data_IF_980884100658
#
_entry.id   IF_980884100658
#
_cell.length_a   1.000
_cell.length_b   1.000
_cell.length_c   1.000
_cell.angle_alpha   90.00
_cell.angle_beta   90.00
_cell.angle_gamma   90.00
#
_symmetry.space_group_name_H-M   'P 1'
#
loop_
_entity.id
_entity.type
_entity.pdbx_description
1 polymer ?
2 non-polymer ?
3 non-polymer ?
4 water ?
#
# COMPACT_ATOMS: atom_id res chain seq x y z
N UNK A 1 -0.30 -7.92 1.18
CA UNK A 1 0.24 -8.61 2.42
C UNK A 1 -0.76 -9.60 3.05
N UNK A 2 -2.06 -9.48 2.78
CA UNK A 2 -3.21 -10.16 3.41
C UNK A 2 -4.44 -10.03 2.51
N UNK A 3 -5.60 -10.66 2.85
CA UNK A 3 -6.74 -10.77 1.93
C UNK A 3 -7.44 -9.42 1.59
N UNK A 4 -7.25 -8.40 2.44
CA UNK A 4 -7.76 -7.04 2.17
C UNK A 4 -6.98 -6.43 1.00
N UNK A 5 -5.66 -6.55 1.07
CA UNK A 5 -4.73 -6.07 0.02
C UNK A 5 -4.92 -6.87 -1.27
N UNK A 6 -5.27 -8.15 -1.14
CA UNK A 6 -5.60 -9.03 -2.29
C UNK A 6 -6.80 -8.47 -3.07
N UNK A 7 -7.91 -8.18 -2.38
CA UNK A 7 -9.13 -7.63 -3.03
C UNK A 7 -8.79 -6.26 -3.66
N UNK A 8 -8.11 -5.40 -2.90
CA UNK A 8 -7.70 -4.06 -3.40
C UNK A 8 -6.89 -4.19 -4.68
N UNK A 9 -5.87 -5.06 -4.69
CA UNK A 9 -5.00 -5.22 -5.87
C UNK A 9 -5.83 -5.69 -7.08
N UNK A 10 -6.74 -6.61 -6.85
CA UNK A 10 -7.57 -7.17 -7.95
C UNK A 10 -8.38 -6.04 -8.61
N UNK A 11 -8.88 -5.11 -7.82
CA UNK A 11 -9.63 -3.93 -8.33
C UNK A 11 -8.66 -3.00 -9.05
N UNK A 12 -7.50 -2.70 -8.45
CA UNK A 12 -6.60 -1.73 -9.08
C UNK A 12 -6.12 -2.24 -10.44
N UNK A 13 -5.82 -3.55 -10.54
CA UNK A 13 -5.11 -4.09 -11.73
C UNK A 13 -6.05 -4.15 -12.93
N UNK A 14 -7.38 -4.14 -12.75
CA UNK A 14 -8.30 -4.25 -13.89
C UNK A 14 -9.29 -3.09 -13.99
N UNK A 15 -9.56 -2.35 -12.89
CA UNK A 15 -10.69 -1.39 -12.89
C UNK A 15 -10.21 0.03 -12.59
N UNK A 16 -8.95 0.37 -12.85
CA UNK A 16 -8.50 1.78 -12.67
C UNK A 16 -7.77 2.25 -13.90
N UNK A 17 -7.86 3.58 -14.11
CA UNK A 17 -7.07 4.32 -15.13
C UNK A 17 -6.52 5.54 -14.43
N UNK A 18 -5.52 6.16 -15.05
CA UNK A 18 -5.05 7.47 -14.60
C UNK A 18 -5.82 8.52 -15.40
N UNK A 19 -6.63 9.33 -14.72
CA UNK A 19 -7.38 10.43 -15.34
C UNK A 19 -6.64 11.76 -15.10
N UNK A 20 -6.51 12.56 -16.15
CA UNK A 20 -5.88 13.89 -16.04
C UNK A 20 -6.90 14.92 -16.55
N UNK A 21 -7.20 15.90 -15.69
CA UNK A 21 -7.99 17.13 -16.04
C UNK A 21 -7.05 18.33 -15.85
N UNK A 22 -7.59 19.52 -16.05
CA UNK A 22 -6.84 20.79 -15.82
C UNK A 22 -6.57 21.02 -14.33
N UNK A 23 -7.23 20.25 -13.46
CA UNK A 23 -7.08 20.30 -11.98
C UNK A 23 -6.10 19.23 -11.45
N UNK A 24 -5.51 18.36 -12.30
CA UNK A 24 -4.46 17.41 -11.92
C UNK A 24 -4.70 15.99 -12.41
N UNK A 25 -3.92 15.08 -11.87
CA UNK A 25 -3.99 13.63 -12.13
C UNK A 25 -4.75 12.98 -10.98
N UNK A 26 -5.69 12.09 -11.31
CA UNK A 26 -6.55 11.39 -10.32
C UNK A 26 -6.55 9.89 -10.63
N UNK A 27 -6.59 9.08 -9.57
CA UNK A 27 -7.05 7.70 -9.63
C UNK A 27 -8.51 7.77 -10.11
N UNK A 28 -8.85 6.95 -11.10
CA UNK A 28 -10.24 6.89 -11.63
C UNK A 28 -10.64 5.42 -11.65
N UNK A 29 -11.77 5.13 -10.99
CA UNK A 29 -12.37 3.79 -10.91
C UNK A 29 -13.34 3.59 -12.07
N UNK A 30 -13.07 2.58 -12.89
CA UNK A 30 -14.04 2.14 -13.90
C UNK A 30 -15.00 1.13 -13.29
N UNK A 31 -16.30 1.29 -13.55
CA UNK A 31 -17.33 0.49 -12.83
C UNK A 31 -17.93 -0.56 -13.76
N UNK A 32 -18.25 -0.18 -15.00
CA UNK A 32 -18.82 -1.13 -16.00
C UNK A 32 -18.82 -0.41 -17.34
N UNK A 33 -18.87 -1.18 -18.42
CA UNK A 33 -18.95 -0.62 -19.80
C UNK A 33 -17.88 0.49 -19.87
N UNK A 34 -18.24 1.71 -20.29
CA UNK A 34 -17.27 2.83 -20.44
C UNK A 34 -17.54 3.87 -19.32
N UNK A 35 -18.13 3.44 -18.21
CA UNK A 35 -18.60 4.31 -17.10
C UNK A 35 -17.58 4.24 -15.96
N UNK A 36 -17.09 5.40 -15.55
CA UNK A 36 -16.13 5.53 -14.45
C UNK A 36 -16.60 6.61 -13.45
N UNK A 37 -15.91 6.72 -12.34
CA UNK A 37 -16.18 7.79 -11.35
C UNK A 37 -14.89 8.54 -11.01
N UNK A 38 -15.07 9.78 -10.57
CA UNK A 38 -13.93 10.67 -10.19
C UNK A 38 -14.49 11.68 -9.21
N UNK A 39 -13.68 12.25 -8.29
CA UNK A 39 -14.20 13.35 -7.45
C UNK A 39 -14.69 14.54 -8.29
N UNK A 40 -15.81 15.15 -7.86
CA UNK A 40 -16.40 16.27 -8.63
C UNK A 40 -15.42 17.46 -8.72
N UNK A 41 -14.59 17.64 -7.71
CA UNK A 41 -13.56 18.72 -7.77
C UNK A 41 -12.49 18.51 -8.86
N UNK A 42 -12.43 17.37 -9.55
CA UNK A 42 -11.60 17.21 -10.75
C UNK A 42 -12.07 18.10 -11.90
N UNK A 43 -13.31 18.62 -11.87
CA UNK A 43 -13.89 19.51 -12.91
C UNK A 43 -13.77 18.89 -14.32
N UNK A 44 -14.34 17.71 -14.50
CA UNK A 44 -14.31 17.02 -15.81
C UNK A 44 -14.94 17.94 -16.86
N UNK A 45 -14.30 18.10 -18.00
CA UNK A 45 -14.84 18.82 -19.16
C UNK A 45 -15.22 17.92 -20.30
N UNK A 46 -15.19 18.46 -21.53
CA UNK A 46 -15.60 17.74 -22.76
C UNK A 46 -14.51 16.74 -23.19
N UNK A 47 -13.26 16.98 -22.79
CA UNK A 47 -12.07 16.16 -23.11
C UNK A 47 -11.33 15.88 -21.79
N UNK A 48 -10.87 14.64 -21.65
CA UNK A 48 -10.08 14.20 -20.47
C UNK A 48 -8.92 13.36 -21.02
N UNK A 49 -7.80 13.28 -20.29
CA UNK A 49 -6.71 12.33 -20.64
C UNK A 49 -6.89 11.08 -19.80
N UNK A 50 -6.86 9.89 -20.43
CA UNK A 50 -7.02 8.57 -19.77
C UNK A 50 -5.74 7.78 -20.11
N UNK A 51 -4.87 7.58 -19.11
CA UNK A 51 -3.56 6.91 -19.33
C UNK A 51 -2.82 7.66 -20.46
N UNK A 52 -2.89 8.98 -20.44
CA UNK A 52 -2.20 9.95 -21.35
C UNK A 52 -2.73 9.92 -22.79
N UNK A 53 -3.91 9.37 -23.01
CA UNK A 53 -4.61 9.39 -24.32
C UNK A 53 -5.77 10.41 -24.23
N UNK A 54 -5.80 11.34 -25.17
CA UNK A 54 -6.91 12.30 -25.34
C UNK A 54 -8.21 11.54 -25.61
N UNK A 55 -9.21 11.76 -24.76
CA UNK A 55 -10.48 10.98 -24.75
C UNK A 55 -11.68 11.96 -24.65
N UNK A 56 -12.63 11.81 -25.56
CA UNK A 56 -13.87 12.57 -25.50
C UNK A 56 -14.71 12.07 -24.34
N UNK A 57 -15.30 13.00 -23.61
CA UNK A 57 -16.29 12.71 -22.54
C UNK A 57 -17.70 12.69 -23.18
N UNK A 58 -18.35 11.53 -23.18
CA UNK A 58 -19.70 11.37 -23.80
C UNK A 58 -20.76 11.91 -22.85
N UNK A 59 -20.55 11.85 -21.53
CA UNK A 59 -21.50 12.33 -20.54
C UNK A 59 -20.75 12.50 -19.22
N UNK A 60 -21.08 13.52 -18.45
CA UNK A 60 -20.55 13.67 -17.07
C UNK A 60 -21.68 14.18 -16.18
N UNK A 61 -21.91 13.56 -15.03
CA UNK A 61 -22.97 14.00 -14.12
C UNK A 61 -22.44 14.08 -12.68
N UNK A 62 -22.42 15.31 -12.13
CA UNK A 62 -22.05 15.59 -10.73
C UNK A 62 -23.22 15.22 -9.85
N UNK A 63 -23.12 14.16 -9.08
CA UNK A 63 -24.26 13.63 -8.30
C UNK A 63 -24.55 14.52 -7.10
N UNK A 64 -25.85 14.65 -6.79
CA UNK A 64 -26.34 15.36 -5.60
C UNK A 64 -27.43 14.51 -4.98
N UNK A 65 -27.62 14.54 -3.67
CA UNK A 65 -28.73 13.79 -3.06
C UNK A 65 -30.06 14.53 -3.27
N UNK A 66 -31.14 13.89 -2.81
CA UNK A 66 -32.49 14.42 -3.14
C UNK A 66 -32.80 15.67 -2.32
N UNK A 67 -32.03 15.97 -1.26
CA UNK A 67 -31.96 17.33 -0.63
C UNK A 67 -31.17 18.35 -1.49
N UNK A 68 -30.67 18.01 -2.69
CA UNK A 68 -29.87 18.91 -3.56
C UNK A 68 -28.59 19.27 -2.78
N UNK A 69 -27.98 18.29 -2.07
CA UNK A 69 -26.66 18.45 -1.42
C UNK A 69 -25.60 17.69 -2.24
N UNK A 70 -24.45 18.32 -2.41
CA UNK A 70 -23.28 17.72 -3.08
C UNK A 70 -23.00 16.31 -2.53
N UNK A 71 -22.68 15.35 -3.41
CA UNK A 71 -22.14 14.01 -3.00
C UNK A 71 -20.67 13.86 -3.39
N UNK A 72 -20.12 14.79 -4.17
CA UNK A 72 -18.67 14.83 -4.56
C UNK A 72 -18.28 13.67 -5.50
N UNK A 73 -19.27 12.98 -6.08
CA UNK A 73 -19.04 11.92 -7.10
C UNK A 73 -19.47 12.48 -8.45
N UNK A 74 -18.60 12.44 -9.44
CA UNK A 74 -18.98 12.64 -10.86
C UNK A 74 -18.89 11.26 -11.57
N UNK A 75 -19.95 10.91 -12.27
CA UNK A 75 -20.03 9.69 -13.13
C UNK A 75 -19.73 10.16 -14.54
N UNK A 76 -18.74 9.54 -15.16
CA UNK A 76 -18.22 9.95 -16.49
C UNK A 76 -18.43 8.77 -17.43
N UNK A 77 -18.99 9.00 -18.61
CA UNK A 77 -18.97 7.98 -19.67
C UNK A 77 -17.90 8.40 -20.68
N UNK A 78 -16.93 7.51 -20.96
CA UNK A 78 -15.72 7.82 -21.75
C UNK A 78 -15.92 7.28 -23.17
N UNK A 79 -15.50 8.03 -24.18
CA UNK A 79 -15.43 7.52 -25.58
C UNK A 79 -14.17 6.67 -25.75
N UNK A 80 -14.14 5.54 -25.06
CA UNK A 80 -12.98 4.62 -25.03
C UNK A 80 -13.31 3.41 -25.90
N UNK A 81 -12.28 2.75 -26.44
CA UNK A 81 -12.46 1.60 -27.34
C UNK A 81 -12.49 0.28 -26.58
N UNK A 82 -12.64 0.31 -25.26
CA UNK A 82 -12.51 -0.89 -24.42
C UNK A 82 -13.47 -0.71 -23.23
N UNK A 83 -14.17 -1.76 -22.81
CA UNK A 83 -15.01 -1.75 -21.61
C UNK A 83 -14.22 -2.16 -20.36
N UNK A 84 -14.70 -1.69 -19.22
CA UNK A 84 -14.24 -2.16 -17.90
C UNK A 84 -14.90 -3.47 -17.55
N UNK A 85 -14.18 -4.29 -16.82
CA UNK A 85 -14.82 -5.43 -16.09
C UNK A 85 -15.98 -4.87 -15.27
N UNK A 86 -17.15 -5.49 -15.31
CA UNK A 86 -18.31 -5.05 -14.52
C UNK A 86 -18.07 -5.45 -13.06
N UNK A 87 -17.90 -4.47 -12.18
CA UNK A 87 -17.76 -4.67 -10.70
C UNK A 87 -18.95 -4.14 -9.91
N UNK A 88 -20.08 -3.89 -10.54
CA UNK A 88 -21.25 -3.34 -9.79
C UNK A 88 -21.72 -4.28 -8.68
N UNK A 89 -21.50 -5.58 -8.81
CA UNK A 89 -21.93 -6.54 -7.75
C UNK A 89 -21.04 -6.40 -6.51
N UNK A 90 -19.95 -5.63 -6.53
CA UNK A 90 -19.14 -5.41 -5.31
C UNK A 90 -19.49 -4.09 -4.62
N UNK A 91 -20.52 -3.38 -5.10
CA UNK A 91 -20.93 -2.08 -4.52
C UNK A 91 -21.97 -2.36 -3.45
N UNK A 92 -21.85 -1.67 -2.29
CA UNK A 92 -22.88 -1.74 -1.24
C UNK A 92 -24.22 -1.20 -1.73
N UNK A 93 -25.30 -1.74 -1.18
CA UNK A 93 -26.64 -1.23 -1.49
C UNK A 93 -27.03 -0.08 -0.53
N UNK A 94 -26.51 -0.06 0.69
CA UNK A 94 -26.93 0.95 1.70
C UNK A 94 -25.73 1.63 2.35
N UNK A 95 -25.99 2.76 3.00
CA UNK A 95 -24.99 3.50 3.79
C UNK A 95 -24.60 2.61 4.97
N UNK A 96 -23.33 2.54 5.33
CA UNK A 96 -22.88 1.64 6.39
C UNK A 96 -21.55 2.11 6.93
N UNK A 97 -21.17 1.53 8.06
CA UNK A 97 -19.80 1.57 8.63
C UNK A 97 -19.09 0.27 8.27
N UNK A 98 -17.76 0.27 8.32
CA UNK A 98 -16.95 -0.89 7.85
C UNK A 98 -15.77 -1.10 8.77
N UNK A 99 -15.29 -2.33 8.85
CA UNK A 99 -13.95 -2.55 9.45
C UNK A 99 -12.89 -2.77 8.36
N UNK A 100 -11.66 -2.42 8.70
CA UNK A 100 -10.44 -2.96 8.07
C UNK A 100 -10.48 -2.65 6.57
N UNK A 101 -10.50 -1.37 6.23
CA UNK A 101 -10.49 -0.92 4.81
C UNK A 101 -9.06 -0.64 4.34
N UNK A 102 -8.91 -0.66 3.01
CA UNK A 102 -7.66 -0.28 2.29
C UNK A 102 -8.02 0.84 1.34
N UNK A 103 -7.17 1.87 1.31
CA UNK A 103 -7.21 2.95 0.30
C UNK A 103 -6.10 2.70 -0.70
N UNK A 104 -6.46 2.61 -1.99
CA UNK A 104 -5.50 2.27 -3.07
C UNK A 104 -5.45 3.40 -4.10
N UNK A 105 -4.23 3.80 -4.48
CA UNK A 105 -3.96 4.94 -5.38
C UNK A 105 -3.04 4.47 -6.49
N UNK A 106 -3.29 4.92 -7.71
CA UNK A 106 -2.33 4.69 -8.80
C UNK A 106 -2.24 5.93 -9.70
N UNK A 107 -1.17 6.73 -9.51
CA UNK A 107 -0.87 7.89 -10.38
C UNK A 107 0.60 7.86 -10.74
N UNK A 108 1.05 8.83 -11.57
CA UNK A 108 2.49 9.10 -11.83
C UNK A 108 3.24 9.38 -10.50
N UNK A 109 2.67 10.16 -9.61
CA UNK A 109 3.28 10.55 -8.31
C UNK A 109 3.28 9.35 -7.34
N UNK A 110 2.23 8.53 -7.36
CA UNK A 110 2.03 7.44 -6.36
C UNK A 110 1.58 6.15 -7.06
N UNK A 111 2.46 5.45 -7.79
CA UNK A 111 2.11 4.18 -8.41
C UNK A 111 2.08 3.05 -7.39
N UNK A 112 1.08 2.17 -7.55
CA UNK A 112 0.99 0.92 -6.77
C UNK A 112 1.03 1.21 -5.27
N UNK A 113 0.29 2.24 -4.85
CA UNK A 113 0.17 2.63 -3.43
C UNK A 113 -1.05 1.99 -2.77
N UNK A 114 -0.87 1.34 -1.61
CA UNK A 114 -1.95 0.71 -0.82
C UNK A 114 -1.78 1.13 0.64
N UNK A 115 -2.83 1.58 1.27
CA UNK A 115 -2.80 2.10 2.69
C UNK A 115 -3.84 1.40 3.52
N UNK A 116 -3.52 0.62 4.59
CA UNK A 116 -4.52 0.07 5.50
C UNK A 116 -4.97 1.22 6.40
N UNK A 117 -6.21 1.63 6.24
CA UNK A 117 -6.75 2.82 6.97
C UNK A 117 -7.54 2.39 8.20
N UNK A 118 -7.87 1.12 8.42
CA UNK A 118 -8.58 0.65 9.61
C UNK A 118 -10.07 0.87 9.51
N UNK A 119 -10.69 1.19 10.63
CA UNK A 119 -12.16 1.32 10.72
C UNK A 119 -12.65 2.54 9.93
N UNK A 120 -13.76 2.35 9.23
CA UNK A 120 -14.43 3.42 8.44
C UNK A 120 -15.80 3.75 9.07
N UNK A 121 -15.97 5.01 9.46
CA UNK A 121 -17.22 5.54 10.07
C UNK A 121 -18.13 6.11 8.98
N UNK A 122 -19.41 5.76 8.99
CA UNK A 122 -20.43 6.55 8.27
C UNK A 122 -20.54 7.92 8.96
N UNK A 123 -19.80 8.90 8.47
CA UNK A 123 -19.63 10.23 9.09
C UNK A 123 -20.86 11.09 8.76
N UNK A 124 -21.31 11.01 7.52
CA UNK A 124 -22.50 11.74 7.03
C UNK A 124 -22.13 13.10 6.47
N UNK A 125 -22.47 14.16 7.22
CA UNK A 125 -22.27 15.54 6.74
C UNK A 125 -20.82 15.98 6.97
N UNK A 126 -20.25 16.62 5.95
CA UNK A 126 -18.93 17.26 5.99
C UNK A 126 -19.00 18.55 5.19
N UNK A 127 -18.45 19.60 5.77
CA UNK A 127 -18.14 20.83 5.02
C UNK A 127 -16.79 20.66 4.34
N UNK A 128 -16.83 20.20 3.09
CA UNK A 128 -15.67 19.78 2.30
C UNK A 128 -15.18 20.94 1.44
N UNK A 129 -14.06 21.57 1.82
CA UNK A 129 -13.56 22.73 1.05
C UNK A 129 -14.59 23.86 0.98
N UNK A 130 -15.39 24.05 2.04
CA UNK A 130 -16.51 25.02 2.05
C UNK A 130 -17.80 24.52 1.41
N UNK A 131 -17.84 23.32 0.86
CA UNK A 131 -19.07 22.81 0.22
C UNK A 131 -19.78 21.80 1.14
N UNK A 132 -21.03 22.05 1.60
CA UNK A 132 -21.77 21.05 2.34
C UNK A 132 -21.89 19.75 1.51
N UNK A 133 -21.49 18.64 2.12
CA UNK A 133 -21.39 17.34 1.38
C UNK A 133 -22.04 16.27 2.25
N UNK A 134 -22.79 15.33 1.67
CA UNK A 134 -23.39 14.21 2.40
C UNK A 134 -22.74 12.86 2.02
N UNK A 135 -23.14 11.83 2.74
CA UNK A 135 -22.68 10.41 2.53
C UNK A 135 -21.15 10.28 2.59
N UNK A 136 -20.54 10.97 3.54
CA UNK A 136 -19.08 10.91 3.75
C UNK A 136 -18.72 9.75 4.71
N UNK A 137 -17.73 8.98 4.28
CA UNK A 137 -17.01 7.99 5.11
C UNK A 137 -15.74 8.64 5.65
N UNK A 138 -15.43 8.33 6.90
CA UNK A 138 -14.19 8.84 7.55
C UNK A 138 -13.32 7.67 8.06
N UNK A 139 -12.02 7.88 7.94
CA UNK A 139 -10.97 6.95 8.44
C UNK A 139 -9.88 7.80 9.05
N UNK A 140 -9.22 7.23 10.05
CA UNK A 140 -8.22 7.96 10.86
C UNK A 140 -6.87 7.67 10.24
N UNK A 141 -6.61 8.17 9.04
CA UNK A 141 -5.26 8.15 8.43
C UNK A 141 -4.98 9.54 7.87
N UNK A 142 -3.75 10.08 8.13
CA UNK A 142 -3.28 11.34 7.56
C UNK A 142 -2.93 11.25 6.06
N UNK A 143 -4.01 11.14 5.27
CA UNK A 143 -4.01 11.16 3.78
C UNK A 143 -3.54 12.55 3.27
N UNK A 144 -2.98 12.59 2.05
CA UNK A 144 -2.23 13.75 1.51
C UNK A 144 -2.71 13.99 0.08
N UNK A 145 -2.37 15.17 -0.44
CA UNK A 145 -2.61 15.55 -1.84
C UNK A 145 -1.92 14.48 -2.70
N UNK A 146 -2.58 14.10 -3.78
CA UNK A 146 -2.20 13.01 -4.67
C UNK A 146 -3.11 11.79 -4.51
N UNK A 147 -3.90 11.73 -3.42
CA UNK A 147 -4.70 10.53 -3.09
C UNK A 147 -6.17 10.67 -3.51
N UNK A 148 -6.61 11.84 -3.99
CA UNK A 148 -8.04 12.00 -4.41
C UNK A 148 -8.33 11.07 -5.56
N UNK A 149 -9.49 10.40 -5.46
CA UNK A 149 -9.91 9.40 -6.45
C UNK A 149 -9.52 8.02 -5.95
N UNK A 150 -8.65 7.92 -4.94
CA UNK A 150 -8.20 6.60 -4.49
C UNK A 150 -9.37 5.74 -4.15
N UNK A 151 -9.26 4.43 -4.32
CA UNK A 151 -10.40 3.51 -4.12
C UNK A 151 -10.36 2.99 -2.69
N UNK A 152 -11.47 3.05 -2.00
CA UNK A 152 -11.64 2.47 -0.64
C UNK A 152 -12.36 1.14 -0.76
N UNK A 153 -11.72 0.06 -0.28
CA UNK A 153 -12.27 -1.31 -0.36
C UNK A 153 -12.24 -1.95 1.03
N UNK A 154 -13.15 -2.88 1.22
CA UNK A 154 -12.98 -3.96 2.21
C UNK A 154 -12.77 -5.27 1.42
N UNK A 155 -12.53 -6.39 2.11
CA UNK A 155 -12.72 -7.73 1.48
C UNK A 155 -14.19 -7.78 1.01
N UNK A 156 -14.32 -7.88 -0.30
CA UNK A 156 -15.55 -8.20 -0.98
C UNK A 156 -16.25 -6.97 -1.45
N UNK A 157 -15.90 -5.74 -0.96
CA UNK A 157 -16.70 -4.54 -1.32
C UNK A 157 -15.87 -3.32 -1.72
N UNK A 158 -16.33 -2.64 -2.76
CA UNK A 158 -15.80 -1.32 -3.20
C UNK A 158 -16.73 -0.28 -2.59
N UNK A 159 -16.26 0.49 -1.57
CA UNK A 159 -17.23 1.25 -0.74
C UNK A 159 -17.16 2.78 -0.98
N UNK A 160 -16.13 3.29 -1.64
CA UNK A 160 -15.99 4.76 -1.74
C UNK A 160 -14.78 5.18 -2.56
N UNK A 161 -14.71 6.48 -2.81
CA UNK A 161 -13.53 7.12 -3.45
C UNK A 161 -13.12 8.30 -2.55
N UNK A 162 -11.81 8.36 -2.31
CA UNK A 162 -11.17 9.40 -1.45
C UNK A 162 -11.42 10.80 -2.03
N UNK A 163 -11.89 11.77 -1.22
CA UNK A 163 -12.23 13.12 -1.76
C UNK A 163 -11.56 14.21 -0.91
N UNK A 164 -10.97 13.90 0.24
CA UNK A 164 -10.29 14.94 1.03
C UNK A 164 -9.73 14.48 2.36
N UNK A 165 -9.15 15.42 3.11
CA UNK A 165 -8.66 15.10 4.47
C UNK A 165 -8.41 16.39 5.25
N UNK A 166 -8.16 16.27 6.56
CA UNK A 166 -7.89 17.47 7.43
C UNK A 166 -6.49 17.36 8.04
N UNK A 167 -5.64 16.47 7.53
CA UNK A 167 -4.27 16.23 8.06
C UNK A 167 -4.21 15.08 9.05
N UNK A 168 -5.27 14.78 9.80
CA UNK A 168 -5.36 13.63 10.73
C UNK A 168 -6.35 12.57 10.24
N UNK A 169 -7.47 13.00 9.65
CA UNK A 169 -8.53 12.11 9.11
C UNK A 169 -8.60 12.24 7.57
N UNK A 170 -9.10 11.17 6.93
CA UNK A 170 -9.37 11.15 5.48
C UNK A 170 -10.84 10.90 5.28
N UNK A 171 -11.35 11.35 4.15
CA UNK A 171 -12.79 11.35 3.85
C UNK A 171 -13.01 10.79 2.44
N UNK A 172 -14.00 9.90 2.36
CA UNK A 172 -14.35 9.30 1.05
C UNK A 172 -15.85 9.56 0.80
N UNK A 173 -16.20 9.71 -0.47
CA UNK A 173 -17.62 9.72 -0.91
C UNK A 173 -18.07 8.28 -1.09
N UNK A 174 -19.22 7.93 -0.53
CA UNK A 174 -19.77 6.57 -0.69
C UNK A 174 -20.01 6.24 -2.16
N UNK A 175 -19.80 4.97 -2.52
CA UNK A 175 -20.37 4.40 -3.77
C UNK A 175 -21.52 3.46 -3.37
N UNK A 176 -22.65 3.65 -3.99
CA UNK A 176 -23.86 2.83 -3.81
C UNK A 176 -24.23 2.20 -5.15
N UNK A 177 -24.71 0.96 -5.10
CA UNK A 177 -25.17 0.21 -6.29
C UNK A 177 -26.17 1.04 -7.09
N UNK A 178 -27.05 1.77 -6.40
CA UNK A 178 -28.15 2.53 -7.05
C UNK A 178 -27.64 3.66 -7.94
N UNK A 179 -26.39 4.10 -7.82
CA UNK A 179 -25.84 5.16 -8.70
C UNK A 179 -25.61 4.62 -10.14
N UNK A 180 -25.54 3.30 -10.33
CA UNK A 180 -25.03 2.65 -11.59
C UNK A 180 -26.02 1.65 -12.19
N UNK A 181 -27.31 1.78 -11.87
CA UNK A 181 -28.37 1.01 -12.57
C UNK A 181 -28.55 1.69 -13.96
N UNK A 182 -29.02 0.96 -14.98
CA UNK A 182 -29.23 1.47 -16.37
C UNK A 182 -30.31 0.64 -17.10
N UNK B 2 6.85 11.87 -1.81
CA UNK B 2 8.03 12.70 -2.24
C UNK B 2 9.05 11.88 -3.02
N UNK B 3 10.36 12.13 -2.81
CA UNK B 3 11.41 11.22 -3.31
C UNK B 3 11.51 9.93 -2.48
N UNK B 4 10.74 9.84 -1.38
CA UNK B 4 10.57 8.58 -0.62
C UNK B 4 9.99 7.45 -1.48
N UNK B 5 9.01 7.72 -2.36
CA UNK B 5 8.49 6.70 -3.32
C UNK B 5 9.53 6.34 -4.38
N UNK B 6 10.31 7.29 -4.96
CA UNK B 6 11.43 6.95 -5.87
C UNK B 6 12.40 5.98 -5.19
N UNK B 7 12.81 6.35 -3.98
CA UNK B 7 13.83 5.61 -3.21
C UNK B 7 13.31 4.19 -2.97
N UNK B 8 12.08 4.06 -2.49
CA UNK B 8 11.46 2.74 -2.20
C UNK B 8 11.48 1.92 -3.49
N UNK B 9 11.08 2.51 -4.63
CA UNK B 9 11.07 1.77 -5.93
C UNK B 9 12.47 1.35 -6.37
N UNK B 10 13.49 2.22 -6.18
CA UNK B 10 14.90 1.98 -6.56
C UNK B 10 15.46 0.79 -5.78
N UNK B 11 15.10 0.71 -4.49
CA UNK B 11 15.54 -0.45 -3.65
C UNK B 11 14.76 -1.72 -4.04
N UNK B 12 13.45 -1.60 -4.26
CA UNK B 12 12.60 -2.74 -4.74
C UNK B 12 13.23 -3.33 -6.01
N UNK B 13 13.48 -2.48 -7.01
CA UNK B 13 13.84 -2.93 -8.38
C UNK B 13 15.15 -3.73 -8.38
N UNK B 14 16.20 -3.25 -7.73
CA UNK B 14 17.53 -3.90 -7.79
C UNK B 14 17.82 -4.80 -6.58
N UNK B 15 17.22 -4.56 -5.41
CA UNK B 15 17.67 -5.21 -4.15
C UNK B 15 16.62 -6.13 -3.53
N UNK B 16 15.46 -6.34 -4.12
CA UNK B 16 14.41 -7.17 -3.48
C UNK B 16 14.15 -8.40 -4.37
N UNK B 17 14.16 -9.60 -3.78
CA UNK B 17 13.84 -10.88 -4.46
C UNK B 17 12.73 -11.60 -3.70
N UNK B 18 12.10 -12.60 -4.35
CA UNK B 18 11.08 -13.44 -3.68
C UNK B 18 11.80 -14.67 -3.11
N UNK B 19 11.78 -14.86 -1.80
CA UNK B 19 12.44 -16.03 -1.19
C UNK B 19 11.33 -17.00 -0.79
N UNK B 20 11.49 -18.30 -1.03
CA UNK B 20 10.47 -19.28 -0.60
C UNK B 20 11.18 -20.35 0.26
N UNK B 21 10.77 -20.46 1.52
CA UNK B 21 11.21 -21.49 2.48
C UNK B 21 10.08 -22.55 2.60
N UNK B 22 10.26 -23.51 3.51
CA UNK B 22 9.23 -24.49 3.88
C UNK B 22 7.94 -23.76 4.28
N UNK B 23 8.03 -22.53 4.80
CA UNK B 23 6.88 -21.78 5.35
C UNK B 23 6.13 -20.98 4.26
N UNK B 24 6.69 -20.84 3.08
CA UNK B 24 6.11 -20.06 1.98
C UNK B 24 6.97 -18.87 1.59
N UNK B 25 6.34 -17.83 1.03
CA UNK B 25 7.07 -16.74 0.32
C UNK B 25 7.24 -15.54 1.25
N UNK B 26 8.46 -14.97 1.15
CA UNK B 26 8.86 -13.79 1.94
C UNK B 26 9.56 -12.80 1.01
N UNK B 27 9.29 -11.51 1.23
CA UNK B 27 10.07 -10.44 0.62
C UNK B 27 11.50 -10.48 1.20
N UNK B 28 12.48 -10.64 0.38
CA UNK B 28 13.89 -10.75 0.86
C UNK B 28 14.66 -9.53 0.33
N UNK B 29 15.47 -8.92 1.21
CA UNK B 29 16.37 -7.81 0.84
C UNK B 29 17.79 -8.34 0.64
N UNK B 30 18.31 -8.18 -0.58
CA UNK B 30 19.74 -8.36 -0.80
C UNK B 30 20.53 -7.11 -0.44
N UNK B 31 21.62 -7.27 0.29
CA UNK B 31 22.35 -6.14 0.91
C UNK B 31 23.66 -5.85 0.15
N UNK B 32 24.42 -6.88 -0.16
CA UNK B 32 25.70 -6.76 -0.92
C UNK B 32 26.17 -8.17 -1.28
N UNK B 33 27.01 -8.30 -2.31
CA UNK B 33 27.58 -9.62 -2.68
C UNK B 33 26.45 -10.63 -2.77
N UNK B 34 26.56 -11.76 -2.04
CA UNK B 34 25.47 -12.79 -2.03
C UNK B 34 24.81 -12.86 -0.65
N UNK B 35 24.81 -11.73 0.03
CA UNK B 35 24.29 -11.62 1.43
C UNK B 35 22.93 -10.95 1.39
N UNK B 36 21.94 -11.58 2.03
CA UNK B 36 20.55 -11.10 2.08
C UNK B 36 20.02 -11.23 3.50
N UNK B 37 18.88 -10.64 3.76
CA UNK B 37 18.19 -10.74 5.07
C UNK B 37 16.75 -11.16 4.84
N UNK B 38 16.24 -11.83 5.86
CA UNK B 38 14.85 -12.37 5.88
C UNK B 38 14.48 -12.48 7.36
N UNK B 39 13.18 -12.40 7.74
CA UNK B 39 12.80 -12.60 9.14
C UNK B 39 13.17 -14.00 9.60
N UNK B 40 13.59 -14.10 10.88
CA UNK B 40 13.99 -15.40 11.48
C UNK B 40 12.81 -16.39 11.40
N UNK B 41 11.57 -15.93 11.54
CA UNK B 41 10.40 -16.84 11.52
C UNK B 41 10.22 -17.50 10.17
N UNK B 42 10.96 -17.12 9.10
CA UNK B 42 10.87 -17.80 7.78
C UNK B 42 11.46 -19.24 7.83
N UNK B 43 12.26 -19.54 8.85
CA UNK B 43 12.82 -20.91 9.08
C UNK B 43 13.64 -21.34 7.85
N UNK B 44 14.65 -20.54 7.55
CA UNK B 44 15.56 -20.85 6.44
C UNK B 44 16.28 -22.19 6.71
N UNK B 45 16.31 -23.04 5.69
CA UNK B 45 16.98 -24.34 5.73
C UNK B 45 18.26 -24.34 4.94
N UNK B 46 18.58 -25.51 4.40
CA UNK B 46 19.82 -25.75 3.63
C UNK B 46 19.58 -25.24 2.20
N UNK B 47 18.34 -25.28 1.76
CA UNK B 47 17.96 -24.91 0.37
C UNK B 47 16.88 -23.84 0.49
N UNK B 48 16.90 -22.87 -0.39
CA UNK B 48 15.83 -21.84 -0.51
C UNK B 48 15.53 -21.61 -2.00
N UNK B 49 14.32 -21.17 -2.32
CA UNK B 49 13.99 -20.71 -3.69
C UNK B 49 14.13 -19.18 -3.76
N UNK B 50 14.86 -18.68 -4.74
CA UNK B 50 15.09 -17.21 -4.96
C UNK B 50 14.52 -16.92 -6.36
N UNK B 51 13.36 -16.25 -6.44
CA UNK B 51 12.68 -16.01 -7.74
C UNK B 51 12.44 -17.35 -8.45
N UNK B 52 12.03 -18.35 -7.68
CA UNK B 52 11.61 -19.71 -8.13
C UNK B 52 12.80 -20.57 -8.54
N UNK B 53 14.05 -20.14 -8.28
CA UNK B 53 15.29 -20.93 -8.54
C UNK B 53 15.77 -21.61 -7.24
N UNK B 54 15.88 -22.95 -7.24
CA UNK B 54 16.47 -23.71 -6.11
C UNK B 54 17.90 -23.24 -5.86
N UNK B 55 18.21 -22.77 -4.62
CA UNK B 55 19.48 -22.06 -4.28
C UNK B 55 20.02 -22.63 -2.95
N UNK B 56 21.27 -23.08 -2.95
CA UNK B 56 21.91 -23.54 -1.70
C UNK B 56 22.10 -22.32 -0.82
N UNK B 57 21.74 -22.48 0.46
CA UNK B 57 22.10 -21.46 1.50
C UNK B 57 23.44 -21.89 2.12
N UNK B 58 24.49 -21.15 1.85
CA UNK B 58 25.84 -21.51 2.34
C UNK B 58 25.93 -21.27 3.86
N UNK B 59 25.26 -20.23 4.35
CA UNK B 59 25.36 -19.79 5.75
C UNK B 59 24.06 -19.10 6.12
N UNK B 60 23.57 -19.35 7.34
CA UNK B 60 22.42 -18.63 7.92
C UNK B 60 22.76 -18.29 9.38
N UNK B 61 22.57 -17.02 9.73
CA UNK B 61 22.81 -16.52 11.10
C UNK B 61 21.51 -15.89 11.61
N UNK B 62 20.93 -16.47 12.66
CA UNK B 62 19.76 -15.90 13.37
C UNK B 62 20.31 -14.87 14.35
N UNK B 63 20.29 -13.58 13.98
CA UNK B 63 21.00 -12.53 14.72
C UNK B 63 20.46 -12.37 16.15
N UNK B 64 21.40 -12.15 17.06
CA UNK B 64 21.16 -11.79 18.47
C UNK B 64 22.11 -10.65 18.84
N UNK B 65 21.73 -9.80 19.77
CA UNK B 65 22.59 -8.67 20.19
C UNK B 65 23.51 -9.14 21.33
N UNK B 66 24.29 -8.21 21.87
CA UNK B 66 25.32 -8.55 22.88
C UNK B 66 24.71 -8.79 24.26
N UNK B 67 23.41 -8.53 24.45
CA UNK B 67 22.66 -9.00 25.63
C UNK B 67 22.19 -10.47 25.41
N UNK B 68 22.51 -11.07 24.26
CA UNK B 68 22.06 -12.43 23.90
C UNK B 68 20.54 -12.45 23.76
N UNK B 69 19.99 -11.41 23.13
CA UNK B 69 18.56 -11.27 22.86
C UNK B 69 18.33 -11.36 21.34
N UNK B 70 17.29 -12.07 20.98
CA UNK B 70 16.81 -12.18 19.57
C UNK B 70 16.63 -10.79 18.95
N UNK B 71 17.02 -10.67 17.68
CA UNK B 71 16.72 -9.49 16.81
C UNK B 71 15.73 -9.82 15.67
N UNK B 72 15.39 -11.10 15.46
CA UNK B 72 14.40 -11.58 14.48
C UNK B 72 14.87 -11.36 13.02
N UNK B 73 16.14 -11.07 12.80
CA UNK B 73 16.76 -10.97 11.44
C UNK B 73 17.63 -12.20 11.26
N UNK B 74 17.50 -12.89 10.13
CA UNK B 74 18.43 -13.93 9.71
C UNK B 74 19.22 -13.39 8.51
N UNK B 75 20.55 -13.40 8.63
CA UNK B 75 21.44 -13.06 7.51
C UNK B 75 21.76 -14.36 6.80
N UNK B 76 21.61 -14.38 5.47
CA UNK B 76 21.91 -15.58 4.63
C UNK B 76 22.99 -15.24 3.60
N UNK B 77 23.86 -16.22 3.33
CA UNK B 77 24.87 -16.18 2.23
C UNK B 77 24.42 -17.20 1.19
N UNK B 78 24.11 -16.75 -0.02
CA UNK B 78 23.43 -17.58 -1.05
C UNK B 78 24.48 -18.09 -2.06
N UNK B 79 24.32 -19.36 -2.49
CA UNK B 79 25.13 -19.94 -3.60
C UNK B 79 24.51 -19.52 -4.95
N UNK B 80 24.80 -18.31 -5.44
CA UNK B 80 24.26 -17.80 -6.74
C UNK B 80 25.26 -16.85 -7.41
N UNK B 81 25.24 -16.82 -8.75
CA UNK B 81 26.24 -16.02 -9.52
C UNK B 81 25.94 -14.54 -9.36
N UNK B 82 24.67 -14.14 -9.43
CA UNK B 82 24.25 -12.72 -9.32
C UNK B 82 24.78 -12.16 -7.99
N UNK B 83 25.41 -11.00 -8.03
CA UNK B 83 25.75 -10.23 -6.82
C UNK B 83 24.70 -9.13 -6.66
N UNK B 84 24.33 -8.80 -5.43
CA UNK B 84 23.40 -7.69 -5.14
C UNK B 84 24.14 -6.35 -5.24
N UNK B 85 23.45 -5.34 -5.73
CA UNK B 85 23.90 -3.92 -5.66
C UNK B 85 24.16 -3.57 -4.19
N UNK B 86 25.37 -3.11 -3.85
CA UNK B 86 25.71 -2.78 -2.44
C UNK B 86 24.88 -1.59 -1.97
N UNK B 87 24.14 -1.75 -0.85
CA UNK B 87 23.28 -0.69 -0.26
C UNK B 87 23.66 -0.48 1.20
N UNK B 88 24.83 -0.99 1.61
CA UNK B 88 25.26 -0.84 3.05
C UNK B 88 25.35 0.62 3.47
N UNK B 89 25.67 1.53 2.53
CA UNK B 89 25.79 2.98 2.80
C UNK B 89 24.43 3.60 3.10
N UNK B 90 23.30 2.92 2.84
CA UNK B 90 21.95 3.43 3.18
C UNK B 90 21.42 2.89 4.52
N UNK B 91 22.23 2.09 5.22
CA UNK B 91 21.82 1.50 6.53
C UNK B 91 22.17 2.48 7.64
N UNK B 92 21.22 2.74 8.55
CA UNK B 92 21.50 3.58 9.72
C UNK B 92 22.62 3.02 10.60
N UNK B 93 23.42 3.94 11.14
CA UNK B 93 24.50 3.57 12.08
C UNK B 93 23.92 3.29 13.45
N UNK B 94 22.84 3.99 13.81
CA UNK B 94 22.26 3.98 15.18
C UNK B 94 20.75 3.73 15.14
N UNK B 95 20.20 3.34 16.28
CA UNK B 95 18.75 3.22 16.54
C UNK B 95 18.14 4.62 16.44
N UNK B 96 16.96 4.75 15.83
CA UNK B 96 16.33 6.09 15.64
C UNK B 96 14.82 5.96 15.40
N UNK B 97 14.10 7.08 15.53
CA UNK B 97 12.71 7.29 15.06
C UNK B 97 12.79 7.92 13.67
N UNK B 98 11.73 7.76 12.87
CA UNK B 98 11.68 8.23 11.47
C UNK B 98 10.27 8.76 11.14
N UNK B 99 10.23 9.65 10.14
CA UNK B 99 8.94 10.10 9.54
C UNK B 99 8.78 9.55 8.12
N UNK B 100 7.53 9.33 7.72
CA UNK B 100 7.22 9.25 6.28
C UNK B 100 7.93 8.01 5.70
N UNK B 101 7.73 6.85 6.35
CA UNK B 101 8.32 5.58 5.87
C UNK B 101 7.37 4.87 4.91
N UNK B 102 7.95 4.03 4.05
CA UNK B 102 7.27 3.19 3.05
C UNK B 102 7.70 1.74 3.33
N UNK B 103 6.73 0.86 3.40
CA UNK B 103 6.89 -0.60 3.47
C UNK B 103 6.65 -1.15 2.06
N UNK B 104 7.64 -1.83 1.48
CA UNK B 104 7.60 -2.36 0.10
C UNK B 104 7.59 -3.90 0.11
N UNK B 105 6.47 -4.44 -0.38
CA UNK B 105 6.15 -5.90 -0.40
C UNK B 105 6.41 -6.45 -1.80
N UNK B 106 7.04 -7.61 -1.89
CA UNK B 106 7.27 -8.25 -3.19
C UNK B 106 7.18 -9.76 -3.06
N UNK B 107 6.05 -10.34 -3.50
CA UNK B 107 5.88 -11.82 -3.56
C UNK B 107 5.20 -12.17 -4.88
N UNK B 108 4.95 -13.46 -5.09
CA UNK B 108 4.22 -13.89 -6.31
C UNK B 108 2.81 -13.33 -6.27
N UNK B 109 2.23 -13.32 -5.08
CA UNK B 109 0.84 -12.85 -4.83
C UNK B 109 0.74 -11.31 -4.88
N UNK B 110 1.77 -10.61 -4.38
CA UNK B 110 1.81 -9.14 -4.13
C UNK B 110 3.06 -8.59 -4.79
N UNK B 111 3.10 -8.52 -6.13
CA UNK B 111 4.30 -8.06 -6.81
C UNK B 111 4.40 -6.54 -6.68
N UNK B 112 5.56 -5.97 -6.46
CA UNK B 112 5.61 -4.46 -6.51
C UNK B 112 4.45 -3.73 -5.77
N UNK B 113 4.21 -3.93 -4.46
CA UNK B 113 3.17 -3.24 -3.64
C UNK B 113 3.82 -2.27 -2.62
N UNK B 114 3.48 -0.99 -2.57
CA UNK B 114 4.08 0.05 -1.71
C UNK B 114 3.05 0.55 -0.71
N UNK B 115 3.38 0.46 0.58
CA UNK B 115 2.47 0.78 1.70
C UNK B 115 3.07 1.90 2.51
N UNK B 116 2.63 3.15 2.31
CA UNK B 116 3.05 4.28 3.14
C UNK B 116 2.58 3.96 4.55
N UNK B 117 3.49 3.93 5.50
CA UNK B 117 3.11 3.60 6.90
C UNK B 117 3.20 4.85 7.78
N UNK B 118 3.99 5.84 7.33
CA UNK B 118 4.12 7.16 7.99
C UNK B 118 5.13 7.11 9.08
N UNK B 119 4.71 7.52 10.26
CA UNK B 119 5.59 7.73 11.41
C UNK B 119 6.02 6.36 11.99
N UNK B 120 7.33 6.25 12.19
CA UNK B 120 7.98 5.00 12.72
C UNK B 120 8.65 5.34 14.06
N UNK B 121 8.26 4.65 15.14
CA UNK B 121 8.88 4.81 16.47
C UNK B 121 9.96 3.74 16.71
N UNK B 122 11.06 4.11 17.35
CA UNK B 122 11.96 3.18 18.08
C UNK B 122 11.19 2.61 19.29
N UNK B 123 10.54 1.48 19.10
CA UNK B 123 9.64 0.84 20.10
C UNK B 123 10.51 0.07 21.11
N UNK B 124 11.59 -0.58 20.64
CA UNK B 124 12.57 -1.32 21.43
C UNK B 124 12.17 -2.75 21.69
N UNK B 125 11.73 -3.05 22.92
CA UNK B 125 11.47 -4.43 23.39
C UNK B 125 10.10 -4.87 22.92
N UNK B 126 9.98 -6.11 22.41
CA UNK B 126 8.70 -6.72 22.06
C UNK B 126 8.79 -8.22 22.39
N UNK B 127 7.78 -8.74 23.04
CA UNK B 127 7.64 -10.20 23.17
C UNK B 127 6.95 -10.69 21.91
N UNK B 128 7.73 -11.18 20.97
CA UNK B 128 7.22 -11.59 19.62
C UNK B 128 7.02 -13.11 19.56
N UNK B 129 5.76 -13.57 19.58
CA UNK B 129 5.46 -15.02 19.56
C UNK B 129 6.03 -15.76 20.75
N UNK B 130 6.17 -15.06 21.87
CA UNK B 130 6.74 -15.60 23.13
C UNK B 130 8.26 -15.44 23.23
N UNK B 131 8.92 -14.88 22.21
CA UNK B 131 10.38 -14.64 22.24
C UNK B 131 10.69 -13.16 22.51
N UNK B 132 11.42 -12.85 23.60
CA UNK B 132 11.90 -11.49 23.86
C UNK B 132 12.80 -11.03 22.70
N UNK B 133 12.48 -9.85 22.16
CA UNK B 133 13.09 -9.29 20.91
C UNK B 133 13.46 -7.83 21.17
N UNK B 134 14.63 -7.45 20.67
CA UNK B 134 15.13 -6.05 20.76
C UNK B 134 15.05 -5.34 19.38
N UNK B 135 15.25 -4.01 19.46
CA UNK B 135 15.44 -3.12 18.28
C UNK B 135 14.23 -3.22 17.32
N UNK B 136 13.06 -3.23 17.89
CA UNK B 136 11.79 -3.20 17.10
C UNK B 136 11.39 -1.74 16.78
N UNK B 137 11.11 -1.50 15.49
CA UNK B 137 10.42 -0.28 14.98
C UNK B 137 8.92 -0.53 14.90
N UNK B 138 8.09 0.49 15.22
CA UNK B 138 6.64 0.29 15.22
C UNK B 138 5.99 1.39 14.36
N UNK B 139 4.97 1.00 13.64
CA UNK B 139 4.11 1.93 12.85
C UNK B 139 2.68 1.47 13.00
N UNK B 140 1.73 2.39 12.77
CA UNK B 140 0.31 2.00 12.73
C UNK B 140 0.15 1.05 11.56
N UNK B 141 -0.66 0.03 11.73
CA UNK B 141 -0.90 -1.03 10.70
C UNK B 141 -2.18 -1.74 11.08
N UNK B 142 -3.35 -1.07 10.92
CA UNK B 142 -4.63 -1.56 11.43
C UNK B 142 -5.30 -2.62 10.54
N UNK B 143 -4.59 -3.73 10.35
CA UNK B 143 -4.91 -4.83 9.41
C UNK B 143 -4.25 -6.09 10.00
N UNK B 144 -4.80 -7.25 9.69
CA UNK B 144 -4.13 -8.55 9.96
C UNK B 144 -3.42 -8.93 8.65
N UNK B 145 -2.12 -8.67 8.60
CA UNK B 145 -1.19 -9.04 7.52
C UNK B 145 -0.70 -10.49 7.72
N UNK B 146 -0.36 -11.17 6.62
CA UNK B 146 0.36 -12.45 6.63
C UNK B 146 1.85 -12.27 6.93
N UNK B 147 2.60 -13.34 6.73
CA UNK B 147 4.01 -13.46 7.19
C UNK B 147 5.01 -12.79 6.23
N UNK B 148 4.62 -12.47 5.00
CA UNK B 148 5.58 -12.32 3.89
C UNK B 148 6.52 -11.14 4.18
N UNK B 149 6.06 -10.17 4.97
CA UNK B 149 6.87 -8.96 5.30
C UNK B 149 7.24 -8.09 4.10
N UNK B 150 8.34 -7.34 4.24
CA UNK B 150 8.64 -6.27 3.32
C UNK B 150 9.70 -5.34 3.87
N UNK B 151 10.19 -4.48 3.01
CA UNK B 151 11.37 -3.65 3.34
C UNK B 151 10.84 -2.28 3.74
N UNK B 152 11.35 -1.72 4.83
CA UNK B 152 10.97 -0.36 5.30
C UNK B 152 12.08 0.64 4.94
N UNK B 153 11.69 1.70 4.25
CA UNK B 153 12.59 2.77 3.76
C UNK B 153 12.06 4.12 4.19
N UNK B 154 12.97 5.06 4.26
CA UNK B 154 12.65 6.51 4.28
C UNK B 154 13.44 7.12 3.13
N UNK B 155 13.31 8.40 2.92
CA UNK B 155 14.17 9.05 1.90
C UNK B 155 15.63 8.84 2.35
N UNK B 156 16.39 8.14 1.54
CA UNK B 156 17.83 7.94 1.70
C UNK B 156 18.24 6.86 2.65
N UNK B 157 17.32 6.15 3.29
CA UNK B 157 17.70 5.10 4.27
C UNK B 157 16.89 3.82 4.11
N UNK B 158 17.57 2.70 4.27
CA UNK B 158 16.90 1.36 4.42
C UNK B 158 16.91 0.98 5.90
N UNK B 159 15.77 1.05 6.58
CA UNK B 159 15.75 1.13 8.06
C UNK B 159 15.32 -0.19 8.70
N UNK B 160 14.68 -1.11 7.98
CA UNK B 160 14.19 -2.31 8.67
C UNK B 160 13.46 -3.24 7.72
N UNK B 161 13.13 -4.42 8.25
CA UNK B 161 12.29 -5.41 7.51
C UNK B 161 11.15 -5.79 8.44
N UNK B 162 9.94 -5.86 7.88
CA UNK B 162 8.69 -6.15 8.64
C UNK B 162 8.72 -7.58 9.21
N UNK B 163 8.49 -7.71 10.53
CA UNK B 163 8.57 -9.05 11.19
C UNK B 163 7.26 -9.49 11.86
N UNK B 164 6.28 -8.60 12.03
CA UNK B 164 5.03 -8.98 12.70
C UNK B 164 4.07 -7.84 12.93
N UNK B 165 3.01 -8.11 13.71
CA UNK B 165 1.99 -7.10 14.00
C UNK B 165 0.90 -7.65 14.91
N UNK B 166 0.11 -6.77 15.53
CA UNK B 166 -0.89 -7.13 16.57
C UNK B 166 -2.30 -6.71 16.10
N UNK B 167 -2.48 -6.43 14.80
CA UNK B 167 -3.75 -6.01 14.15
C UNK B 167 -4.02 -4.50 14.23
N UNK B 168 -3.30 -3.78 15.08
CA UNK B 168 -3.33 -2.31 15.26
C UNK B 168 -1.98 -1.70 14.84
N UNK B 169 -0.88 -2.38 15.24
CA UNK B 169 0.48 -1.89 14.97
C UNK B 169 1.22 -2.95 14.17
N UNK B 170 2.16 -2.47 13.38
CA UNK B 170 3.14 -3.25 12.63
C UNK B 170 4.52 -3.06 13.22
N UNK B 171 5.33 -4.12 13.11
CA UNK B 171 6.69 -4.20 13.76
C UNK B 171 7.72 -4.62 12.73
N UNK B 172 8.82 -3.90 12.71
CA UNK B 172 9.98 -4.18 11.86
C UNK B 172 11.20 -4.34 12.73
N UNK B 173 12.10 -5.22 12.33
CA UNK B 173 13.44 -5.35 12.91
C UNK B 173 14.34 -4.31 12.28
N UNK B 174 15.08 -3.58 13.11
CA UNK B 174 16.04 -2.57 12.60
C UNK B 174 17.13 -3.24 11.77
N UNK B 175 17.55 -2.58 10.68
CA UNK B 175 18.80 -2.90 10.02
C UNK B 175 19.82 -1.82 10.39
N UNK B 176 20.97 -2.26 10.86
CA UNK B 176 22.07 -1.36 11.30
C UNK B 176 23.29 -1.69 10.45
N UNK B 177 24.11 -0.66 10.22
CA UNK B 177 25.28 -0.78 9.36
C UNK B 177 26.25 -1.83 9.93
N UNK B 178 26.33 -1.89 11.24
CA UNK B 178 27.30 -2.78 11.92
C UNK B 178 26.97 -4.26 11.74
N UNK B 179 25.78 -4.61 11.25
CA UNK B 179 25.45 -6.06 11.09
C UNK B 179 26.20 -6.67 9.91
N UNK B 180 26.70 -5.81 9.00
CA UNK B 180 27.26 -6.20 7.69
C UNK B 180 28.70 -5.69 7.48
N UNK B 181 29.31 -5.15 8.52
CA UNK B 181 30.78 -4.90 8.57
C UNK B 181 31.52 -6.22 8.88
X LIG C 1 -15.64 -12.93 -9.16
X LIG C 1 -11.73 -7.78 -6.94
X LIG C 1 -13.18 -7.78 -7.19
X LIG C 1 -13.46 -13.11 -8.15
X LIG C 1 -13.18 -14.20 -8.98
X LIG C 1 -14.15 -14.67 -9.87
X LIG C 1 -14.71 -12.51 -8.30
X LIG C 1 -12.74 -11.31 -6.56
X LIG C 1 -12.39 -13.62 -5.90
X LIG C 1 -12.12 -10.19 -8.42
X LIG C 1 -12.47 -12.66 -7.08
X LIG C 1 -12.44 -10.20 -7.23
X LIG C 1 -12.57 -8.94 -6.47
X LIG C 1 -15.36 -14.01 -9.91
X LIG D 1 27.35 -10.46 7.33
X LIG D 1 27.74 -11.87 6.89
X LIG D 1 28.23 -9.37 6.24
X LIG D 1 28.25 -10.12 8.82
#
# INVERSE_FOLDING_TARGET
>A
MGPGFDFAQAIMKKNTVIARTEKGEFTMLGVYDRVAVIPTHASVGEIIYINDVETRVLDACALRDLTDTNLEITIVKLDRNQKFRDIRHFLPRCEDDYNDAVLSVHTSKFPNMYIPVGQVTNYGFLNLGGTPTHRILMYNFPTRAGQCGGVVTTTGKVIGIHVGGNGAQGFAAMLLHSYFTD
>B
MGPGFDFAQAIMKKNTVIARTEKGEFTMLGVYDRVAVIPTHASVGEIIYINDVETRVLDACALRDLTDTNLEITIVKLDRNQKFRDIRHFLPRCEDDYNDAVLSVHTSKFPNMYIPVGQVTNYGFLNLGGTPTHRILMYNFPTRAGQCGGVVTTTGKVIGIHVGGNGAQGFAAMLLHSYFTD
>C hetero
1 TV9 N1 C4 C5 C6 C7 C8 C10 N C O C1 C2 C3 C9
>D hetero
1 DMS S O C1 C2
#
